data_IF_184915315497
#
_entry.id   IF_184915315497
#
_cell.length_a   1.000
_cell.length_b   1.000
_cell.length_c   1.000
_cell.angle_alpha   90.00
_cell.angle_beta   90.00
_cell.angle_gamma   90.00
#
_symmetry.space_group_name_H-M   'P 1'
#
loop_
_entity.id
_entity.type
_entity.pdbx_description
1 polymer ?
#
# COMPACT_ATOMS: atom_id res chain seq x y z
N UNK A 1 15.10 7.84 21.92
CA UNK A 1 13.69 7.94 21.45
C UNK A 1 12.88 8.93 20.49
N UNK A 2 13.36 10.51 20.73
CA UNK A 2 12.52 11.50 19.82
C UNK A 2 13.67 11.63 18.51
N UNK A 3 14.71 11.07 18.18
CA UNK A 3 15.39 10.80 17.17
C UNK A 3 14.75 10.38 16.03
N UNK A 4 13.94 9.11 16.44
CA UNK A 4 13.97 7.82 15.45
C UNK A 4 12.08 7.84 15.08
N UNK A 5 11.98 9.01 16.31
CA UNK A 5 10.22 9.24 15.99
C UNK A 5 10.20 10.72 14.52
N UNK A 6 11.45 11.37 14.76
CA UNK A 6 11.39 12.57 13.46
C UNK A 6 11.93 12.05 12.36
N UNK A 7 13.26 10.76 12.44
CA UNK A 7 13.15 10.16 11.34
C UNK A 7 11.99 9.21 10.30
N UNK A 8 11.29 8.62 11.33
CA UNK A 8 10.27 8.40 10.72
C UNK A 8 8.96 9.30 10.17
N UNK A 9 8.86 10.16 10.65
CA UNK A 9 8.27 11.07 10.38
C UNK A 9 8.82 11.82 8.87
N UNK A 10 10.10 12.39 8.63
CA UNK A 10 10.55 12.50 7.40
C UNK A 10 9.99 11.71 6.49
N UNK A 11 10.94 10.40 6.74
CA UNK A 11 10.40 9.52 5.86
C UNK A 11 8.69 9.36 5.04
N UNK A 12 7.91 9.15 5.93
CA UNK A 12 6.29 9.36 6.03
C UNK A 12 6.15 10.36 5.02
N UNK A 13 6.50 11.78 5.10
CA UNK A 13 6.51 12.81 4.70
C UNK A 13 7.04 12.97 3.27
N UNK A 14 8.68 12.51 3.01
CA UNK A 14 8.85 11.81 1.76
C UNK A 14 8.28 11.25 0.58
N UNK A 15 7.82 9.81 1.63
CA UNK A 15 7.03 9.12 0.71
C UNK A 15 5.75 9.54 0.85
N UNK A 16 4.70 10.52 1.03
CA UNK A 16 3.69 11.45 0.43
C UNK A 16 3.72 12.16 -0.79
N UNK A 17 5.17 13.24 -0.67
CA UNK A 17 5.32 13.56 -1.56
C UNK A 17 5.51 12.73 -2.60
N UNK A 18 6.54 11.77 -2.99
CA UNK A 18 6.80 11.08 -3.77
C UNK A 18 5.16 10.00 -4.24
N UNK A 19 4.52 10.04 -3.72
CA UNK A 19 2.74 9.28 -4.24
C UNK A 19 2.03 10.27 -5.25
N UNK A 20 2.13 11.60 -4.36
CA UNK A 20 1.68 12.90 -4.93
C UNK A 20 1.99 13.12 -6.44
N UNK A 21 3.48 12.97 -6.66
CA UNK A 21 4.49 13.30 -7.50
C UNK A 21 4.11 11.98 -8.68
N UNK A 22 3.89 10.57 -8.17
CA UNK A 22 3.34 9.62 -9.27
C UNK A 22 1.99 9.78 -9.58
N UNK A 23 1.31 10.25 -8.90
CA UNK A 23 -0.15 10.55 -9.43
C UNK A 23 -0.28 12.07 -10.26
N UNK A 24 0.22 13.53 -10.06
CA UNK A 24 0.09 14.10 -10.75
C UNK A 24 0.96 13.94 -12.79
N UNK A 25 2.49 13.01 -12.04
CA UNK A 25 2.98 12.55 -13.77
C UNK A 25 2.10 11.44 -14.19
N UNK A 26 1.33 10.97 -13.56
CA UNK A 26 0.64 9.90 -14.58
C UNK A 26 -0.89 10.61 -14.78
N UNK A 27 -1.27 11.13 -14.31
CA UNK A 27 -2.61 12.00 -14.34
C UNK A 27 -2.07 13.44 -15.41
N UNK A 28 -0.71 13.93 -15.76
CA UNK A 28 -0.32 14.81 -16.89
C UNK A 28 0.01 13.80 -18.39
N UNK A 29 0.50 12.96 -18.53
CA UNK A 29 0.71 11.50 -19.39
C UNK A 29 -0.86 11.63 -19.65
N UNK A 30 -1.97 10.74 -19.25
CA UNK A 30 -3.29 10.94 -19.28
C UNK A 30 -4.01 11.47 -20.12
N UNK A 31 -3.50 13.13 -19.43
CA UNK A 31 -4.49 14.25 -19.98
C UNK A 31 -4.41 14.78 -21.51
N UNK A 32 -2.80 15.03 -22.03
CA UNK A 32 -1.65 15.15 -22.86
C UNK A 32 -1.44 14.64 -23.70
N UNK A 33 -1.74 13.08 -23.63
CA UNK A 33 -1.54 12.27 -24.66
C UNK A 33 0.05 12.23 -25.17
N UNK A 34 0.91 12.38 -23.90
CA UNK A 34 2.99 12.89 -24.02
C UNK A 34 3.07 11.07 -24.44
N UNK A 35 3.58 10.40 -25.67
CA UNK A 35 4.05 9.24 -25.76
C UNK A 35 5.35 8.83 -25.61
N UNK A 36 6.04 9.98 -26.60
CA UNK A 36 7.79 9.84 -26.72
C UNK A 36 8.23 11.16 -26.07
N UNK A 37 7.75 12.12 -25.21
CA UNK A 37 8.29 13.97 -24.99
C UNK A 37 8.76 13.31 -23.54
N UNK A 38 7.67 12.27 -22.71
CA UNK A 38 7.57 12.07 -21.56
C UNK A 38 8.75 11.14 -20.63
N UNK A 39 9.99 10.67 -21.41
CA UNK A 39 10.15 9.31 -21.35
C UNK A 39 11.72 9.86 -20.00
N UNK A 40 12.09 11.25 -19.66
CA UNK A 40 12.70 12.09 -18.10
C UNK A 40 11.38 11.57 -16.90
N UNK A 41 10.19 12.03 -17.34
CA UNK A 41 9.12 11.87 -16.40
C UNK A 41 9.35 10.45 -16.19
N UNK A 42 9.00 9.60 -16.95
CA UNK A 42 8.53 8.08 -16.87
C UNK A 42 9.66 7.35 -15.97
N UNK A 43 11.25 8.15 -16.38
CA UNK A 43 12.09 7.53 -15.50
C UNK A 43 12.04 8.20 -14.09
N UNK A 44 11.88 9.26 -14.04
CA UNK A 44 11.49 10.00 -12.42
C UNK A 44 10.51 9.26 -11.77
N UNK A 45 9.17 8.81 -12.06
CA UNK A 45 8.04 8.23 -12.10
C UNK A 45 8.65 7.07 -11.77
N UNK A 46 9.59 5.99 -12.35
CA UNK A 46 9.80 4.81 -11.80
C UNK A 46 10.35 4.82 -10.71
N UNK A 47 11.50 6.10 -10.35
CA UNK A 47 12.31 6.34 -9.45
C UNK A 47 11.13 6.34 -8.20
N UNK A 48 10.59 6.95 -7.95
CA UNK A 48 9.11 7.18 -7.13
C UNK A 48 8.68 6.07 -6.60
N UNK A 49 8.65 5.04 -7.29
CA UNK A 49 7.60 3.83 -6.07
C UNK A 49 8.11 3.24 -5.36
N UNK A 50 8.99 3.41 -5.09
CA UNK A 50 9.69 3.40 -3.31
C UNK A 50 8.49 3.53 -2.84
N UNK A 51 7.79 4.17 -2.83
CA UNK A 51 6.88 5.52 -1.66
C UNK A 51 6.04 4.32 -1.41
N UNK A 52 5.01 2.60 -2.25
CA UNK A 52 4.14 2.34 -1.79
C UNK A 52 4.97 1.25 -0.29
N UNK A 53 5.92 0.73 -0.77
CA UNK A 53 6.23 -0.34 -0.18
C UNK A 53 7.37 0.29 1.46
N UNK A 54 7.63 1.28 1.21
CA UNK A 54 8.31 2.43 2.27
C UNK A 54 7.08 2.81 2.91
N UNK A 55 5.48 3.14 2.90
CA UNK A 55 4.67 3.11 3.40
C UNK A 55 3.99 1.57 4.46
N UNK A 56 4.16 0.68 3.44
CA UNK A 56 4.09 -0.80 3.78
C UNK A 56 5.33 -0.86 5.41
N UNK A 57 6.75 -0.54 4.59
CA UNK A 57 7.53 -0.92 5.76
C UNK A 57 7.66 -0.13 6.99
N UNK A 58 7.42 1.53 7.25
CA UNK A 58 6.60 1.96 8.28
C UNK A 58 6.09 1.54 9.20
N UNK A 59 4.74 0.77 8.65
CA UNK A 59 3.80 0.50 9.20
C UNK A 59 3.71 -0.65 10.03
N UNK A 60 4.98 -1.72 9.25
CA UNK A 60 4.83 -3.07 10.08
C UNK A 60 5.64 -2.79 10.94
N UNK A 61 7.01 -1.41 11.03
CA UNK A 61 8.22 -1.39 11.79
C UNK A 61 7.48 -1.17 13.31
N UNK A 62 6.44 -0.33 12.98
CA UNK A 62 6.24 0.55 14.06
C UNK A 62 5.11 -0.15 14.71
N UNK A 63 4.58 -1.40 13.88
CA UNK A 63 3.88 -2.61 14.72
C UNK A 63 4.56 -3.97 15.30
N UNK A 64 5.58 -4.21 14.71
CA UNK A 64 6.77 -4.77 15.47
C UNK A 64 7.19 -4.01 16.74
N UNK A 65 7.81 -2.75 16.54
CA UNK A 65 8.13 -2.32 17.81
C UNK A 65 7.05 -2.09 19.37
N UNK A 66 6.25 -1.82 18.38
CA UNK A 66 4.77 -1.83 19.38
C UNK A 66 4.44 -3.40 19.93
N UNK A 67 4.39 -4.05 19.35
CA UNK A 67 3.76 -5.41 19.46
C UNK A 67 4.64 -6.07 18.96
N UNK A 68 5.55 -6.72 19.61
CA UNK A 68 6.83 -8.17 19.44
C UNK A 68 6.43 -9.35 19.37
N UNK A 69 5.40 -10.06 20.10
CA UNK A 69 4.67 -11.32 19.91
C UNK A 69 3.19 -11.23 19.94
N UNK A 70 2.48 -10.31 20.21
CA UNK A 70 1.20 -10.26 20.71
C UNK A 70 0.16 -8.87 20.44
N UNK A 71 -0.40 -8.73 19.28
CA UNK A 71 -1.18 -7.62 19.62
C UNK A 71 -1.99 -7.51 20.18
N UNK A 72 -2.47 -5.82 20.76
CA UNK A 72 -3.95 -5.94 21.06
C UNK A 72 -4.98 -6.36 21.00
N UNK A 73 -6.09 -6.94 21.79
CA UNK A 73 -7.19 -7.27 21.92
C UNK A 73 -7.91 -6.34 20.72
N UNK A 74 -8.82 -6.26 19.82
CA UNK A 74 -9.54 -5.27 19.26
C UNK A 74 -8.28 -4.34 17.91
N UNK A 75 -7.05 -4.24 18.19
CA UNK A 75 -6.32 -3.66 17.75
C UNK A 75 -6.76 -3.81 15.98
N UNK A 76 -6.82 -5.03 15.57
CA UNK A 76 -7.71 -5.17 14.03
C UNK A 76 -8.89 -4.23 13.70
N UNK A 77 -9.72 -4.30 14.89
CA UNK A 77 -11.05 -3.81 14.64
C UNK A 77 -11.21 -2.33 14.93
N UNK A 78 -10.12 -1.48 15.63
CA UNK A 78 -9.77 -0.16 15.41
C UNK A 78 -8.66 -0.06 14.27
N UNK A 79 -7.98 -0.68 13.49
CA UNK A 79 -7.66 -0.31 12.28
C UNK A 79 -8.60 -0.25 11.18
N UNK A 80 -9.78 -1.34 10.94
CA UNK A 80 -10.66 -1.33 10.20
C UNK A 80 -11.58 0.11 10.71
N UNK A 81 -11.70 0.48 11.54
CA UNK A 81 -12.78 1.15 11.80
C UNK A 81 -11.99 2.60 11.33
N UNK A 82 -10.37 2.95 12.01
CA UNK A 82 -9.92 4.07 10.97
C UNK A 82 -9.36 4.45 9.50
N UNK A 83 -9.19 3.37 9.00
CA UNK A 83 -8.58 3.11 8.05
C UNK A 83 -9.78 2.68 7.03
N UNK A 84 -10.44 1.26 7.59
CA UNK A 84 -11.29 0.92 6.52
C UNK A 84 -12.43 1.53 5.85
N UNK A 85 -13.02 2.21 7.17
CA UNK A 85 -14.09 3.11 6.73
C UNK A 85 -13.64 4.08 5.70
N UNK A 86 -12.99 5.28 6.12
CA UNK A 86 -12.40 5.75 5.09
C UNK A 86 -12.42 5.44 3.92
N UNK A 87 -11.29 4.39 3.53
CA UNK A 87 -11.47 3.23 2.51
C UNK A 87 -12.49 3.10 1.54
N UNK A 88 -13.71 2.70 2.23
CA UNK A 88 -15.03 2.08 1.34
C UNK A 88 -15.59 3.86 1.07
N UNK A 89 -15.72 4.71 2.05
CA UNK A 89 -16.69 5.79 1.41
C UNK A 89 -15.81 6.49 -0.02
N UNK A 90 -14.32 6.57 0.33
CA UNK A 90 -13.65 7.07 -0.80
C UNK A 90 -13.81 6.12 -2.29
N UNK A 91 -13.72 4.88 -2.29
CA UNK A 91 -13.78 3.91 -3.20
C UNK A 91 -15.32 4.08 -3.76
N UNK A 92 -16.77 4.38 -3.24
CA UNK A 92 -17.80 4.79 -3.35
C UNK A 92 -18.19 5.58 -3.57
N UNK A 93 -17.59 6.68 -3.26
CA UNK A 93 -17.28 8.15 -3.99
C UNK A 93 -16.26 8.19 -5.52
N UNK A 94 -15.11 6.98 -5.71
CA UNK A 94 -14.51 6.69 -6.91
C UNK A 94 -15.26 6.53 -7.94
N UNK A 95 -15.90 5.37 -7.42
CA UNK A 95 -16.64 4.28 -8.53
C UNK A 95 -17.52 5.17 -9.28
N UNK A 96 -18.82 6.48 -8.40
CA UNK A 96 -19.82 7.03 -8.97
C UNK A 96 -19.25 7.84 -10.01
N UNK A 97 -17.95 8.56 -9.58
CA UNK A 97 -17.09 9.58 -10.40
C UNK A 97 -16.90 9.02 -11.78
N UNK A 98 -15.85 8.04 -11.78
CA UNK A 98 -15.19 7.27 -12.55
C UNK A 98 -15.99 6.54 -13.58
N UNK A 99 -16.45 5.38 -12.47
CA UNK A 99 -17.33 4.46 -13.45
C UNK A 99 -18.58 4.88 -14.27
N UNK A 100 -19.12 6.08 -14.05
CA UNK A 100 -20.25 6.56 -14.87
C UNK A 100 -21.19 5.82 -14.79
N UNK A 101 -21.76 5.17 -13.84
CA UNK A 101 -22.57 4.15 -13.90
C UNK A 101 -23.95 4.29 -14.45
N UNK A 102 -24.74 3.56 -15.41
CA UNK A 102 -25.95 3.88 -15.70
C UNK A 102 -27.42 3.20 -15.01
N UNK A 103 -27.05 2.03 -14.30
CA UNK A 103 -27.37 1.53 -13.48
C UNK A 103 -26.82 0.74 -12.36
N UNK A 104 -27.73 0.45 -11.10
CA UNK A 104 -27.28 -0.19 -9.98
C UNK A 104 -26.01 -1.00 -10.15
N UNK A 105 -26.20 -1.87 -11.10
CA UNK A 105 -25.52 -2.96 -11.48
C UNK A 105 -24.30 -2.60 -12.10
N UNK A 106 -24.06 -1.44 -13.37
CA UNK A 106 -23.01 -0.96 -13.43
C UNK A 106 -21.98 -0.69 -11.79
N UNK A 107 -22.78 0.60 -11.52
CA UNK A 107 -22.15 1.02 -9.92
C UNK A 107 -21.47 -0.22 -8.90
N UNK A 108 -22.11 -1.34 -9.03
CA UNK A 108 -21.86 -2.30 -7.97
C UNK A 108 -20.29 -3.14 -8.59
N UNK A 109 -20.23 -3.28 -9.56
CA UNK A 109 -19.05 -3.72 -10.67
C UNK A 109 -18.11 -2.58 -10.78
N UNK A 110 -18.62 -1.33 -10.76
CA UNK A 110 -17.02 0.02 -10.37
C UNK A 110 -16.70 -0.71 -9.16
N UNK A 111 -17.63 -0.29 -8.11
CA UNK A 111 -16.98 -0.37 -6.74
C UNK A 111 -16.18 -1.39 -6.29
N UNK A 112 -16.39 -2.72 -6.93
CA UNK A 112 -15.44 -3.93 -6.82
C UNK A 112 -14.39 -3.70 -7.29
N UNK A 113 -14.00 -3.31 -9.12
CA UNK A 113 -13.23 -3.19 -9.76
C UNK A 113 -12.04 -2.02 -8.82
N UNK A 114 -12.94 -0.76 -7.96
CA UNK A 114 -12.17 0.22 -7.94
C UNK A 114 -11.95 -0.15 -5.96
N UNK A 115 -12.47 -0.92 -5.64
CA UNK A 115 -11.86 -1.50 -3.90
C UNK A 115 -10.60 -2.87 -4.31
N UNK A 116 -10.86 -3.89 -5.35
CA UNK A 116 -10.16 -4.87 -5.28
C UNK A 116 -8.94 -5.20 -6.51
N UNK A 117 -9.11 -4.68 -7.31
CA UNK A 117 -8.44 -4.62 -8.81
C UNK A 117 -7.86 -3.61 -9.15
N UNK A 118 -7.09 -2.58 -7.90
CA UNK A 118 -6.21 -1.45 -7.95
C UNK A 118 -6.99 -0.26 -8.63
N UNK A 119 -7.62 -0.21 -8.91
CA UNK A 119 -8.16 0.72 -10.12
C UNK A 119 -8.12 2.21 -9.35
N UNK A 120 -7.44 2.13 -7.76
CA UNK A 120 -7.71 3.62 -7.34
C UNK A 120 -6.32 3.95 -6.15
N UNK A 121 -6.10 4.89 -6.28
CA UNK A 121 -4.77 5.17 -5.28
C UNK A 121 -4.94 4.72 -3.97
N UNK A 122 -6.11 4.03 -3.47
CA UNK A 122 -6.18 3.78 -2.41
C UNK A 122 -6.19 2.43 -2.30
N UNK A 123 -5.33 1.25 -2.69
CA UNK A 123 -5.27 0.06 -3.14
C UNK A 123 -4.25 -0.46 -1.96
N UNK A 124 -3.30 0.43 -1.61
CA UNK A 124 -2.18 -0.06 -0.78
C UNK A 124 -2.86 -0.12 0.71
N UNK A 125 -4.05 0.30 1.08
CA UNK A 125 -4.79 0.37 1.79
C UNK A 125 -5.20 -1.32 2.40
N UNK A 126 -5.05 -1.98 1.55
CA UNK A 126 -5.33 -3.27 1.64
C UNK A 126 -4.24 -4.32 1.65
N UNK A 127 -3.10 -3.68 1.21
CA UNK A 127 -1.79 -4.12 1.15
C UNK A 127 -1.12 -4.44 2.83
N UNK A 128 -1.92 -2.97 3.45
CA UNK A 128 -1.15 -2.45 4.64
C UNK A 128 -2.20 -3.48 5.54
N UNK A 129 -3.49 -3.76 5.32
CA UNK A 129 -4.18 -4.71 6.04
C UNK A 129 -3.92 -6.38 6.17
N UNK A 130 -3.37 -6.82 4.93
CA UNK A 130 -2.66 -7.73 4.44
C UNK A 130 -1.43 -8.24 5.03
N UNK A 131 -0.76 -6.94 5.34
CA UNK A 131 0.56 -6.91 6.44
C UNK A 131 0.28 -7.31 7.77
N UNK A 132 -0.94 -6.49 7.87
CA UNK A 132 -1.45 -6.51 9.85
C UNK A 132 -1.91 -7.95 9.98
N UNK A 133 -2.65 -8.54 8.87
CA UNK A 133 -2.91 -10.10 9.41
C UNK A 133 -1.95 -11.23 9.42
N UNK A 134 -0.83 -10.72 8.24
CA UNK A 134 0.63 -11.15 8.40
C UNK A 134 1.04 -11.61 9.86
N UNK A 135 1.03 -10.43 9.80
CA UNK A 135 1.89 -9.87 11.74
C UNK A 135 1.21 -10.66 12.65
N UNK A 136 -0.51 -10.55 12.41
CA UNK A 136 -0.52 -11.25 13.94
C UNK A 136 -0.63 -12.22 13.88
N UNK A 137 -0.63 -13.34 12.78
CA UNK A 137 -1.18 -14.78 12.32
C UNK A 137 0.69 -15.26 12.32
N UNK A 138 1.53 -14.42 12.50
CA UNK A 138 3.46 -15.17 11.94
C UNK A 138 4.21 -14.47 13.51
N UNK A 139 3.59 -12.85 14.02
CA UNK A 139 4.76 -12.51 14.67
C UNK A 139 5.63 -13.65 15.87
N UNK A 140 4.56 -14.08 16.62
CA UNK A 140 5.47 -15.42 17.18
C UNK A 140 6.68 -16.17 17.04
N UNK A 141 6.04 -16.75 15.44
CA UNK A 141 7.32 -17.67 14.85
C UNK A 141 8.23 -16.97 14.77
N UNK A 142 7.72 -15.41 13.68
CA UNK A 142 9.04 -14.90 12.73
C UNK A 142 9.89 -14.24 13.77
N UNK A 143 9.83 -13.75 15.52
CA UNK A 143 10.71 -13.48 16.61
C UNK A 143 11.33 -14.71 16.74
N UNK A 144 11.03 -15.99 16.40
CA UNK A 144 12.37 -16.69 16.73
C UNK A 144 13.04 -16.94 15.66
N UNK A 145 12.92 -17.07 14.78
CA UNK A 145 13.81 -17.34 13.64
C UNK A 145 14.66 -16.17 13.17
N UNK A 146 15.91 -16.49 13.03
CA UNK A 146 17.29 -15.78 12.44
C UNK A 146 16.72 -15.02 11.41
N UNK A 147 17.04 -13.95 11.58
CA UNK A 147 16.79 -12.90 10.71
C UNK A 147 17.55 -12.80 9.05
N UNK A 148 18.57 -14.02 8.72
CA UNK A 148 19.52 -14.00 7.69
C UNK A 148 18.46 -15.17 7.04
N UNK A 149 18.24 -16.36 7.39
CA UNK A 149 17.01 -17.36 7.46
C UNK A 149 15.90 -16.53 6.85
N UNK A 150 15.34 -15.61 7.41
CA UNK A 150 14.01 -14.84 6.63
C UNK A 150 14.52 -14.17 5.42
N UNK A 151 15.38 -13.69 5.64
CA UNK A 151 16.20 -13.05 3.89
C UNK A 151 15.92 -14.03 3.37
N UNK A 152 17.01 -14.96 3.17
CA UNK A 152 17.21 -15.92 2.20
C UNK A 152 15.33 -17.03 2.21
N UNK A 153 14.74 -17.12 3.20
CA UNK A 153 13.38 -17.35 3.31
C UNK A 153 12.49 -16.62 2.04
N UNK A 154 12.95 -14.89 2.07
CA UNK A 154 11.93 -14.56 1.51
C UNK A 154 12.34 -14.42 -0.17
N UNK A 155 13.51 -14.24 -0.67
CA UNK A 155 13.98 -14.35 -1.91
C UNK A 155 13.62 -15.59 -2.23
N UNK A 156 14.07 -16.48 -1.67
CA UNK A 156 13.55 -18.07 -2.42
C UNK A 156 12.24 -18.12 -2.62
N UNK A 157 11.06 -17.98 -1.93
CA UNK A 157 9.70 -17.97 -2.23
C UNK A 157 9.78 -16.94 -3.39
N UNK A 158 10.24 -15.60 -3.48
CA UNK A 158 9.90 -14.34 -4.30
C UNK A 158 10.59 -14.99 -5.88
N UNK A 159 11.62 -16.12 -6.02
CA UNK A 159 12.32 -16.18 -7.12
C UNK A 159 11.61 -17.09 -7.95
N UNK A 160 11.08 -18.33 -6.52
CA UNK A 160 10.28 -19.60 -7.02
C UNK A 160 8.28 -18.97 -7.68
N UNK A 161 8.11 -17.69 -6.92
CA UNK A 161 7.09 -16.80 -7.55
C UNK A 161 7.07 -16.86 -9.04
N UNK A 162 8.25 -15.80 -8.89
CA UNK A 162 8.66 -15.01 -10.42
C UNK A 162 8.75 -15.91 -11.65
N UNK A 163 9.45 -17.14 -11.04
CA UNK A 163 9.60 -18.89 -12.08
C UNK A 163 8.66 -19.28 -12.56
N UNK A 164 7.39 -19.32 -11.73
CA UNK A 164 6.14 -20.08 -12.00
C UNK A 164 5.29 -19.27 -12.63
N UNK A 165 5.06 -17.94 -13.11
CA UNK A 165 4.58 -16.93 -14.00
C UNK A 165 5.37 -16.90 -15.16
#
# INVERSE_FOLDING_TARGET
>A
MRVYTSIIFWMRTIACLSVVMIHTITTTFYKFDMPNEGYLLRIFQLLLLYATPMFVFISEFLLAKQYKTKVKDGFFKQKLLTLGIPYIIINLGLAYVYGHPKNFEDYMDSVVFMMFHGGTLTYFIVIIFQFYLLHIVFAKHLVKLNPIKLVIYSLIITTLFWACL
#
